data_IF_710837568602
#
_entry.id   IF_710837568602
#
_cell.length_a   1.000
_cell.length_b   1.000
_cell.length_c   1.000
_cell.angle_alpha   90.00
_cell.angle_beta   90.00
_cell.angle_gamma   90.00
#
_symmetry.space_group_name_H-M   'P 1'
#
loop_
_entity.id
_entity.type
_entity.pdbx_description
1 polymer ?
#
# COMPACT_ATOMS: atom_id res chain seq x y z
N UNK A 1 14.42 -10.65 -8.05
CA UNK A 1 14.04 -9.64 -7.26
C UNK A 1 12.36 -10.48 -7.14
N UNK A 2 11.54 -9.72 -6.30
CA UNK A 2 10.30 -10.46 -6.15
C UNK A 2 9.50 -9.54 -5.88
N UNK A 3 8.39 -9.70 -6.71
CA UNK A 3 7.23 -8.84 -7.08
C UNK A 3 6.18 -9.06 -6.11
N UNK A 4 5.54 -8.15 -5.32
CA UNK A 4 4.40 -8.70 -4.44
C UNK A 4 3.12 -7.06 -4.00
N UNK A 5 2.32 -7.62 -3.76
CA UNK A 5 1.24 -6.18 -3.60
C UNK A 5 0.39 -6.41 -2.37
N UNK A 6 0.37 -5.38 -1.56
CA UNK A 6 -0.58 -5.55 -0.13
C UNK A 6 -1.79 -4.60 -0.83
N UNK A 7 -2.93 -4.97 -0.16
CA UNK A 7 -4.19 -4.08 -0.09
C UNK A 7 -4.39 -3.72 1.22
N UNK A 8 -4.99 -2.46 1.12
CA UNK A 8 -4.83 -1.59 2.39
C UNK A 8 -6.01 -0.48 2.00
N UNK A 9 -6.51 0.73 2.98
CA UNK A 9 -7.28 1.80 2.82
C UNK A 9 -6.51 2.85 1.85
N UNK A 10 -7.13 3.50 1.66
CA UNK A 10 -6.73 4.50 0.92
C UNK A 10 -5.57 5.40 1.65
N UNK A 11 -6.53 5.98 2.77
CA UNK A 11 -5.81 6.44 3.94
C UNK A 11 -4.51 6.20 4.36
N UNK A 12 -4.62 4.63 4.66
CA UNK A 12 -3.73 3.87 4.86
C UNK A 12 -2.11 3.61 4.05
N UNK A 13 -2.69 3.60 2.50
CA UNK A 13 -1.79 3.97 1.50
C UNK A 13 -1.51 5.35 1.27
N UNK A 14 -2.03 6.25 1.35
CA UNK A 14 -1.66 7.72 0.98
C UNK A 14 -0.41 8.07 2.23
N UNK A 15 -0.66 7.63 3.56
CA UNK A 15 0.15 7.95 4.70
C UNK A 15 1.49 7.03 4.75
N UNK A 16 1.44 5.43 3.82
CA UNK A 16 2.49 5.08 3.59
C UNK A 16 3.57 5.75 2.25
N UNK A 17 2.85 6.32 1.13
CA UNK A 17 3.33 6.91 0.16
C UNK A 17 4.24 8.30 0.51
N UNK A 18 3.81 9.02 1.03
CA UNK A 18 4.14 10.18 2.08
C UNK A 18 5.08 10.00 2.84
N UNK A 19 4.95 9.32 3.88
CA UNK A 19 6.46 8.84 4.72
C UNK A 19 7.09 8.29 4.76
N UNK A 20 7.11 7.10 3.65
CA UNK A 20 7.67 6.19 3.68
C UNK A 20 7.88 4.90 4.66
N UNK A 21 6.94 5.24 5.04
CA UNK A 21 6.53 4.46 6.40
C UNK A 21 5.69 3.17 6.03
N UNK A 22 5.60 2.17 6.45
CA UNK A 22 4.58 1.11 6.75
C UNK A 22 4.70 0.90 8.32
N UNK A 23 3.76 1.52 8.95
CA UNK A 23 2.91 0.78 10.46
C UNK A 23 2.38 -0.31 10.54
N UNK A 24 2.56 -1.41 11.06
CA UNK A 24 1.69 -2.42 10.92
C UNK A 24 0.92 -2.04 12.52
N UNK A 25 -0.18 -3.23 11.94
CA UNK A 25 -1.27 -3.35 12.95
C UNK A 25 -0.68 -3.64 14.14
N UNK A 26 -0.73 -3.10 15.82
CA UNK A 26 -0.32 -3.16 16.96
C UNK A 26 -1.49 -4.36 17.29
N UNK A 27 -0.70 -5.31 18.08
CA UNK A 27 -1.10 -6.53 18.99
C UNK A 27 -0.91 -7.56 18.53
N UNK A 28 -0.14 -7.93 17.68
CA UNK A 28 0.35 -9.67 17.22
C UNK A 28 2.12 -9.39 16.71
N UNK A 29 3.08 -9.47 17.54
CA UNK A 29 4.15 -9.74 17.95
C UNK A 29 4.58 -10.84 16.42
N UNK A 30 3.87 -11.88 16.20
CA UNK A 30 3.99 -12.77 15.11
C UNK A 30 3.37 -12.50 13.98
N UNK A 31 3.13 -11.25 13.65
CA UNK A 31 2.27 -10.52 12.59
C UNK A 31 2.20 -9.01 12.05
N UNK A 32 3.13 -8.70 12.99
CA UNK A 32 3.34 -6.78 13.13
C UNK A 32 4.14 -6.52 11.84
N UNK A 33 4.34 -7.24 11.07
CA UNK A 33 5.32 -6.98 9.27
C UNK A 33 4.09 -6.50 7.97
N UNK A 34 4.49 -6.26 6.85
CA UNK A 34 3.55 -6.02 5.69
C UNK A 34 3.47 -7.25 5.09
N UNK A 35 2.18 -8.23 5.02
CA UNK A 35 1.85 -8.63 4.43
C UNK A 35 1.40 -8.53 2.94
N UNK A 36 2.24 -9.55 2.14
CA UNK A 36 1.46 -9.02 0.69
C UNK A 36 1.31 -10.82 0.00
N UNK A 37 1.19 -10.37 -1.41
CA UNK A 37 0.97 -11.55 -2.66
C UNK A 37 1.48 -11.38 -3.28
N UNK A 38 2.76 -12.73 -3.95
CA UNK A 38 3.46 -12.48 -4.49
C UNK A 38 2.54 -12.26 -6.26
N UNK A 39 3.01 -11.24 -6.98
CA UNK A 39 2.57 -11.20 -8.18
C UNK A 39 2.97 -12.74 -9.36
N UNK A 40 1.77 -13.28 -10.13
CA UNK A 40 1.56 -13.74 -10.78
C UNK A 40 1.71 -15.56 -9.72
N UNK A 41 1.49 -15.63 -8.76
CA UNK A 41 1.36 -16.68 -7.74
C UNK A 41 -0.18 -16.72 -7.71
N UNK A 42 -1.52 -17.86 -8.40
CA UNK A 42 -2.72 -17.88 -8.03
C UNK A 42 -2.60 -18.91 -6.80
N UNK A 43 -2.77 -18.27 -5.49
CA UNK A 43 -3.32 -19.14 -3.98
C UNK A 43 -4.15 -18.24 -3.28
N UNK A 44 -5.42 -18.55 -3.21
CA UNK A 44 -6.47 -18.13 -3.14
C UNK A 44 -6.49 -17.32 -1.43
N UNK A 45 -7.79 -16.37 -1.70
CA UNK A 45 -8.15 -15.13 -1.22
C UNK A 45 -7.20 -13.97 -1.35
N UNK A 46 -7.40 -12.98 -2.12
CA UNK A 46 -7.07 -11.76 -1.95
C UNK A 46 -7.63 -11.32 -0.10
N UNK A 47 -6.82 -11.81 0.77
CA UNK A 47 -7.19 -11.53 1.94
C UNK A 47 -8.33 -11.23 2.68
N UNK A 48 -9.05 -11.47 2.17
CA UNK A 48 -11.04 -10.60 3.08
C UNK A 48 -10.78 -9.39 2.61
N UNK A 49 -9.94 -8.72 2.09
CA UNK A 49 -10.18 -6.68 1.83
C UNK A 49 -11.02 -7.52 0.81
N UNK A 50 -12.72 -6.62 1.82
CA UNK A 50 -13.49 -6.43 0.98
C UNK A 50 -13.36 -5.35 -0.17
N UNK A 51 -13.61 -5.90 -1.24
CA UNK A 51 -12.87 -5.60 -2.49
C UNK A 51 -12.68 -3.94 -3.28
N UNK A 52 -13.12 -3.15 -1.74
CA UNK A 52 -13.33 -1.30 -2.21
C UNK A 52 -11.66 -1.36 -1.16
N UNK A 53 -10.32 -1.09 -1.56
CA UNK A 53 -9.18 -0.89 -1.47
C UNK A 53 -8.02 -0.79 -2.46
N UNK A 54 -7.30 0.09 -1.93
CA UNK A 54 -5.73 0.15 -2.89
C UNK A 54 -5.28 -0.83 -2.82
N UNK A 55 -4.48 -0.92 -4.12
CA UNK A 55 -3.39 -1.98 -3.98
C UNK A 55 -1.77 -1.14 -3.81
N UNK A 56 -1.08 -1.26 -3.42
CA UNK A 56 0.62 -0.92 -3.25
C UNK A 56 1.20 -2.01 -3.82
N UNK A 57 2.19 -2.21 -4.61
CA UNK A 57 3.24 -2.99 -5.21
C UNK A 57 4.51 -2.97 -4.81
N UNK A 58 4.92 -3.35 -4.95
CA UNK A 58 6.75 -4.09 -4.16
C UNK A 58 7.14 -4.37 -4.79
N UNK A 59 9.08 -4.21 -4.76
CA UNK A 59 9.83 -4.92 -5.68
C UNK A 59 10.59 -5.38 -3.63
N UNK A 60 11.09 -6.57 -3.95
CA UNK A 60 11.89 -6.90 -2.75
C UNK A 60 12.95 -7.13 -3.63
N UNK A 61 14.43 -6.57 -3.25
CA UNK A 61 15.80 -7.26 -3.74
C UNK A 61 16.81 -7.98 -2.99
N UNK A 62 16.31 -8.05 -1.76
CA UNK A 62 17.35 -8.80 -0.67
C UNK A 62 16.98 -10.52 -0.52
N UNK A 63 17.68 -10.42 0.76
CA UNK A 63 17.33 -12.11 1.45
C UNK A 63 16.15 -12.77 1.48
N UNK A 64 15.93 -13.85 0.80
CA UNK A 64 14.49 -14.69 0.85
C UNK A 64 14.73 -15.66 1.57
N UNK A 65 13.64 -15.84 3.11
CA UNK A 65 13.59 -16.90 3.46
C UNK A 65 12.76 -18.11 3.78
N UNK A 66 12.46 -19.07 4.01
CA UNK A 66 11.28 -19.85 3.52
C UNK A 66 10.48 -20.61 5.31
N UNK A 67 9.37 -20.01 5.67
CA UNK A 67 9.02 -20.29 6.75
C UNK A 67 8.18 -18.61 7.70
N UNK A 68 7.87 -18.56 9.10
CA UNK A 68 7.60 -17.88 10.17
C UNK A 68 8.52 -16.67 10.34
N UNK A 69 9.25 -16.71 10.16
CA UNK A 69 10.36 -16.09 10.43
C UNK A 69 10.47 -14.29 10.45
N UNK A 70 11.32 -13.78 11.60
CA UNK A 70 11.04 -12.32 12.35
C UNK A 70 12.31 -11.31 11.79
N UNK A 71 13.07 -11.96 10.94
CA UNK A 71 14.73 -11.73 11.08
C UNK A 71 14.23 -10.29 10.06
N UNK A 72 14.63 -8.82 10.79
CA UNK A 72 14.48 -7.54 9.86
C UNK A 72 15.69 -7.91 8.58
N UNK A 73 15.07 -6.91 7.04
CA UNK A 73 15.62 -7.05 6.43
C UNK A 73 16.00 -8.87 5.67
N UNK A 74 14.98 -9.50 6.18
CA UNK A 74 14.58 -10.57 5.24
C UNK A 74 12.91 -10.78 5.02
N UNK A 75 12.84 -10.86 3.48
CA UNK A 75 11.73 -11.68 2.86
C UNK A 75 11.02 -12.97 3.14
N UNK A 76 10.32 -13.13 4.15
CA UNK A 76 9.83 -14.55 4.17
C UNK A 76 8.64 -14.53 3.48
N UNK A 77 8.66 -15.47 2.62
CA UNK A 77 8.22 -16.45 2.27
C UNK A 77 7.06 -18.12 2.27
N UNK A 78 6.19 -17.83 2.84
CA UNK A 78 5.29 -18.38 3.61
C UNK A 78 4.25 -18.99 2.41
N UNK A 79 4.86 -19.16 1.58
CA UNK A 79 3.66 -20.31 0.71
C UNK A 79 2.63 -21.75 1.11
N UNK A 80 1.50 -21.47 0.76
CA UNK A 80 1.03 -20.53 -0.19
C UNK A 80 -0.12 -19.46 -0.01
N UNK A 81 0.57 -19.02 1.04
CA UNK A 81 -0.24 -17.73 1.63
C UNK A 81 -0.10 -16.44 1.60
N UNK A 82 1.35 -16.17 1.98
CA UNK A 82 1.72 -15.00 1.70
C UNK A 82 2.98 -15.05 1.75
N UNK A 83 3.92 -13.49 1.55
CA UNK A 83 5.01 -13.20 1.67
C UNK A 83 5.08 -12.10 2.70
N UNK A 84 5.65 -12.04 3.58
CA UNK A 84 5.98 -11.09 4.87
C UNK A 84 7.12 -10.58 5.30
N UNK A 85 6.85 -9.63 5.03
CA UNK A 85 8.31 -8.44 5.33
C UNK A 85 8.13 -7.93 6.91
N UNK A 86 9.43 -8.35 7.68
CA UNK A 86 9.14 -8.02 8.99
C UNK A 86 9.28 -6.22 9.72
N UNK A 87 8.71 -5.91 10.59
CA UNK A 87 8.97 -5.20 11.44
C UNK A 87 10.26 -4.57 11.85
N UNK A 88 10.87 -3.20 11.67
CA UNK A 88 12.90 -3.17 11.61
C UNK A 88 13.15 -3.34 10.37
N UNK A 89 12.16 -3.56 9.07
CA UNK A 89 12.87 -3.53 7.74
C UNK A 89 13.13 -2.13 7.10
N UNK A 90 14.54 -1.98 6.97
CA UNK A 90 15.07 -0.55 6.59
C UNK A 90 15.08 -0.05 4.93
N UNK A 91 15.83 -1.37 4.45
CA UNK A 91 16.08 -1.53 3.28
C UNK A 91 15.56 -2.59 2.33
N UNK A 92 15.64 -2.44 0.61
CA UNK A 92 15.48 -3.58 0.01
C UNK A 92 14.33 -3.92 -0.67
N UNK A 93 13.01 -2.88 0.18
CA UNK A 93 11.96 -2.82 0.23
C UNK A 93 11.77 -1.33 -0.45
N UNK A 94 11.25 -1.85 -2.26
CA UNK A 94 10.73 -0.55 -2.91
C UNK A 94 9.34 -0.48 -3.24
N UNK A 95 8.71 0.15 -3.43
CA UNK A 95 7.54 0.86 -3.72
C UNK A 95 7.58 1.29 -4.80
N UNK A 96 6.70 0.29 -5.90
CA UNK A 96 6.81 0.30 -7.13
C UNK A 96 5.41 0.67 -8.03
N UNK A 97 4.28 0.48 -7.26
CA UNK A 97 2.76 0.84 -8.02
C UNK A 97 1.69 1.02 -7.04
N UNK A 98 0.64 2.00 -7.36
CA UNK A 98 -0.24 2.00 -6.71
C UNK A 98 -1.35 1.73 -7.52
N UNK A 99 -2.44 1.35 -7.21
CA UNK A 99 -4.36 0.86 -8.32
C UNK A 99 -5.01 1.14 -6.65
N UNK A 100 -5.91 2.45 -7.38
CA UNK A 100 -7.00 2.69 -6.61
C UNK A 100 -8.67 2.02 -7.41
N UNK A 101 -9.37 1.07 -6.60
CA UNK A 101 -10.70 1.01 -7.30
C UNK A 101 -10.93 1.91 -7.96
N UNK A 102 -12.26 2.20 -8.53
CA UNK A 102 -12.95 3.50 -8.61
C UNK A 102 -14.11 3.59 -7.49
N UNK A 103 -14.43 2.80 -6.76
CA UNK A 103 -15.72 2.87 -5.82
C UNK A 103 -14.44 3.57 -4.85
N UNK A 104 -13.32 2.99 -4.41
CA UNK A 104 -12.10 3.54 -3.78
C UNK A 104 -12.13 5.54 -3.88
N UNK A 105 -12.05 5.63 -4.86
CA UNK A 105 -11.98 7.33 -5.22
C UNK A 105 -13.58 7.84 -5.52
N UNK A 106 -14.41 7.43 -5.25
CA UNK A 106 -15.55 7.66 -5.43
C UNK A 106 -16.46 8.03 -3.50
N UNK A 107 -15.61 7.23 -2.71
CA UNK A 107 -16.03 7.01 -1.36
C UNK A 107 -15.17 7.97 -0.61
N UNK A 108 -13.90 8.14 -1.17
CA UNK A 108 -13.29 9.70 -0.57
C UNK A 108 -13.95 10.58 -0.55
N UNK A 109 -13.86 11.41 0.73
CA UNK A 109 -14.31 12.73 1.41
C UNK A 109 -13.07 13.51 0.98
N UNK A 110 -13.27 13.96 -0.40
CA UNK A 110 -11.97 15.37 -0.63
C UNK A 110 -12.66 16.71 0.28
N UNK A 111 -11.82 17.45 0.40
CA UNK A 111 -11.90 18.88 1.00
C UNK A 111 -12.72 19.73 0.02
N UNK A 112 -13.89 19.99 0.49
CA UNK A 112 -14.06 21.35 -0.92
C UNK A 112 -14.16 22.71 -0.40
N UNK A 113 -13.45 23.55 -1.04
CA UNK A 113 -13.67 24.73 -0.80
C UNK A 113 -15.01 25.17 -0.42
N UNK A 114 -15.20 25.93 0.63
CA UNK A 114 -16.41 26.86 1.28
C UNK A 114 -17.43 27.63 0.06
N UNK A 115 -16.61 28.30 -0.87
CA UNK A 115 -17.15 29.21 -1.61
C UNK A 115 -17.73 27.99 -3.22
N UNK A 116 -17.54 26.92 -3.29
CA UNK A 116 -18.05 26.21 -4.37
C UNK A 116 -19.79 26.13 -3.88
N UNK A 117 -20.08 26.54 -4.21
CA UNK A 117 -21.74 26.92 -4.12
C UNK A 117 -22.18 26.15 -5.07
N UNK A 118 -23.33 25.47 -4.94
CA UNK A 118 -23.87 24.24 -5.74
C UNK A 118 -23.36 23.31 -6.28
N UNK A 119 -23.89 21.47 -6.81
CA UNK A 119 -23.92 20.52 -6.99
C UNK A 119 -22.75 20.94 -8.13
N UNK A 120 -22.61 21.64 -9.52
CA UNK A 120 -21.97 21.41 -10.53
C UNK A 120 -20.99 21.96 -9.92
N UNK A 121 -20.54 23.21 -9.47
CA UNK A 121 -19.07 23.58 -8.28
C UNK A 121 -18.51 22.46 -7.42
N UNK A 122 -19.10 21.80 -6.51
CA UNK A 122 -18.82 20.97 -5.82
C UNK A 122 -17.89 19.78 -6.72
N UNK A 123 -19.04 19.21 -7.74
CA UNK A 123 -18.38 18.32 -8.48
C UNK A 123 -17.05 18.62 -9.17
N UNK A 124 -16.76 19.98 -9.97
CA UNK A 124 -15.62 20.36 -10.66
C UNK A 124 -14.27 20.40 -9.29
N UNK A 125 -14.79 21.14 -8.40
CA UNK A 125 -14.04 21.27 -7.38
C UNK A 125 -13.56 19.48 -6.82
N UNK A 126 -13.73 18.53 -6.73
CA UNK A 126 -13.95 17.35 -6.24
C UNK A 126 -12.85 16.39 -7.43
N UNK A 127 -13.33 16.82 -8.93
CA UNK A 127 -12.81 16.04 -9.60
C UNK A 127 -10.83 16.87 -9.38
N UNK A 128 -10.78 17.98 -9.54
CA UNK A 128 -10.03 18.88 -9.51
C UNK A 128 -9.32 18.08 -8.32
N UNK A 129 -9.95 18.21 -7.39
CA UNK A 129 -8.98 17.61 -5.90
C UNK A 129 -8.64 15.62 -6.53
N UNK A 130 -9.19 15.28 -6.77
CA UNK A 130 -8.51 13.52 -7.28
C UNK A 130 -7.72 13.94 -7.83
N UNK A 131 -7.61 14.81 -9.48
CA UNK A 131 -6.35 14.54 -10.20
C UNK A 131 -5.51 15.30 -9.88
N UNK A 132 -5.38 16.55 -8.75
CA UNK A 132 -4.27 16.55 -7.71
C UNK A 132 -3.38 15.55 -7.24
N UNK A 133 -4.17 14.50 -6.01
CA UNK A 133 -4.24 13.70 -5.63
C UNK A 133 -3.67 12.37 -6.15
N UNK A 134 -4.28 12.25 -7.52
CA UNK A 134 -3.45 10.93 -8.67
C UNK A 134 -2.14 11.57 -8.90
N UNK A 135 -1.91 12.72 -9.04
CA UNK A 135 -0.57 13.52 -9.82
C UNK A 135 0.43 13.44 -8.41
N UNK A 136 0.00 13.40 -7.12
CA UNK A 136 0.89 13.67 -5.82
C UNK A 136 1.42 12.10 -6.01
N UNK A 137 0.12 11.06 -6.43
CA UNK A 137 0.86 9.41 -6.19
C UNK A 137 1.25 8.88 -6.89
N UNK A 138 1.40 9.64 -8.11
CA UNK A 138 2.43 8.99 -9.72
C UNK A 138 3.71 9.92 -9.36
N UNK A 139 3.75 10.96 -8.89
CA UNK A 139 5.29 11.56 -8.50
C UNK A 139 5.94 10.52 -7.37
N UNK A 140 5.16 10.07 -6.77
CA UNK A 140 5.87 9.80 -5.18
C UNK A 140 6.39 8.09 -5.87
N UNK A 141 5.41 7.66 -6.92
CA UNK A 141 5.69 6.16 -7.05
C UNK A 141 6.68 6.03 -8.25
N UNK A 142 6.70 7.11 -9.08
CA UNK A 142 7.57 7.21 -10.35
C UNK A 142 9.54 6.70 -9.41
N UNK A 143 9.60 8.20 -8.39
CA UNK A 143 10.81 7.64 -7.45
C UNK A 143 11.34 6.36 -7.05
N UNK A 144 10.03 5.67 -7.36
CA UNK A 144 10.30 3.92 -6.20
C UNK A 144 10.88 4.04 -5.53
N UNK A 145 10.24 4.91 -4.22
CA UNK A 145 10.77 5.12 -2.96
C UNK A 145 11.04 3.63 -1.98
N UNK A 146 12.13 3.83 -1.31
CA UNK A 146 12.01 2.73 -0.27
C UNK A 146 11.28 2.83 0.75
N UNK A 147 11.00 1.92 1.37
CA UNK A 147 9.87 1.68 2.50
C UNK A 147 10.39 1.03 3.43
N UNK A 148 10.78 1.59 5.09
CA UNK A 148 10.57 1.04 6.09
C UNK A 148 9.24 0.51 7.04
N UNK A 149 9.96 -0.85 7.58
CA UNK A 149 8.57 -1.17 8.31
C UNK A 149 8.83 -0.59 9.83
N UNK A 150 7.93 -0.12 10.63
CA UNK A 150 8.26 0.34 11.74
C UNK A 150 7.78 -0.35 12.64
N UNK A 151 8.32 -0.66 13.91
CA UNK A 151 7.65 -1.25 14.98
C UNK A 151 6.19 -0.54 15.38
#
# INVERSE_FOLDING_TARGET
MIEFMHITSLDSALSILRSGHFHPVRGTLADAGLNGLQSGRIGWNEQYFTGIGVRLFFEWSGPVEIGPGSAPNVLFDQMPHRVFVPAGTEQYLRLTGFRAAALTWQQRRFKIPWYCFGPARRERARRRAMVQLQAEIDSIVETKPYISVIP
#
